data_IF_179714034059
#
_entry.id   IF_179714034059
#
_cell.length_a   1.000
_cell.length_b   1.000
_cell.length_c   1.000
_cell.angle_alpha   90.00
_cell.angle_beta   90.00
_cell.angle_gamma   90.00
#
_symmetry.space_group_name_H-M   'P 1'
#
loop_
_entity.id
_entity.type
_entity.pdbx_description
1 polymer ?
#
# COMPACT_ATOMS: atom_id res chain seq x y z
N UNK A 1 25.20 0.95 35.99
CA UNK A 1 24.31 1.78 35.04
C UNK A 1 23.99 0.52 33.71
N UNK A 2 22.94 0.27 34.05
CA UNK A 2 22.28 -1.40 32.43
C UNK A 2 21.72 -0.43 31.42
N UNK A 3 21.87 -0.06 30.39
CA UNK A 3 21.04 0.58 29.37
C UNK A 3 20.19 -0.32 28.92
N UNK A 4 18.93 0.02 29.40
CA UNK A 4 17.80 -0.44 29.26
C UNK A 4 17.87 0.10 27.43
N UNK A 5 17.71 -0.71 26.59
CA UNK A 5 18.24 -0.97 25.35
C UNK A 5 16.15 -1.14 24.97
N UNK A 6 15.99 0.38 24.94
CA UNK A 6 14.39 0.48 24.43
C UNK A 6 14.58 0.24 22.68
N UNK A 7 14.62 -1.04 22.27
CA UNK A 7 14.25 -1.50 21.39
C UNK A 7 12.55 -0.97 20.57
N UNK A 8 12.79 0.50 20.08
CA UNK A 8 11.49 0.85 19.61
C UNK A 8 11.46 -0.26 18.53
N UNK A 9 10.63 -1.12 18.86
CA UNK A 9 10.15 -1.81 18.16
C UNK A 9 8.87 -0.70 16.98
N UNK A 10 9.47 -0.68 15.39
CA UNK A 10 9.07 0.15 15.02
C UNK A 10 7.90 -0.23 14.59
N UNK A 11 6.90 0.18 14.67
CA UNK A 11 5.01 -0.82 14.33
C UNK A 11 5.28 -0.98 12.72
N UNK A 12 5.78 -2.01 11.82
CA UNK A 12 5.64 -3.02 11.16
C UNK A 12 4.42 -2.14 10.51
N UNK A 13 4.22 -1.98 9.59
CA UNK A 13 2.97 -1.66 8.61
C UNK A 13 2.34 -2.57 8.12
N UNK A 14 0.91 -2.89 8.33
CA UNK A 14 -0.45 -3.84 7.95
C UNK A 14 -0.72 -3.07 6.78
N UNK A 15 -0.81 -4.55 5.97
CA UNK A 15 -1.02 -4.09 4.82
C UNK A 15 -2.42 -4.97 4.74
N UNK A 16 -4.07 -4.74 3.83
CA UNK A 16 -4.96 -5.66 3.92
C UNK A 16 -4.89 -5.90 2.01
N UNK A 17 -4.56 -7.08 1.81
CA UNK A 17 -4.73 -7.60 0.31
C UNK A 17 -6.00 -7.96 -0.21
N UNK A 18 -6.33 -8.13 -1.39
CA UNK A 18 -7.67 -8.16 -1.66
C UNK A 18 -7.20 -8.89 -3.87
N UNK A 19 -8.02 -9.85 -3.43
CA UNK A 19 -7.87 -10.12 -4.74
C UNK A 19 -8.61 -9.63 -6.30
N UNK A 20 -9.33 -8.61 -5.80
CA UNK A 20 -9.78 -7.38 -6.72
C UNK A 20 -10.17 -6.22 -6.14
N UNK A 21 -9.30 -5.13 -7.26
CA UNK A 21 -9.11 -3.75 -6.43
C UNK A 21 -10.59 -3.43 -6.71
N UNK A 22 -11.71 -3.64 -7.36
CA UNK A 22 -12.96 -3.13 -7.39
C UNK A 22 -13.59 -3.53 -5.32
N UNK A 23 -13.05 -4.04 -4.78
CA UNK A 23 -13.21 -4.32 -3.64
C UNK A 23 -12.83 -3.50 -2.70
N UNK A 24 -12.18 -2.41 -2.82
CA UNK A 24 -11.52 -1.37 -2.18
C UNK A 24 -12.92 -0.53 -1.95
N UNK A 25 -12.69 0.17 -0.52
CA UNK A 25 -13.30 0.82 -0.26
C UNK A 25 -12.71 2.40 -0.80
N UNK A 26 -14.04 3.95 -0.80
CA UNK A 26 -13.75 5.21 -1.51
C UNK A 26 -12.60 5.77 -0.81
N UNK A 27 -12.39 5.14 0.13
CA UNK A 27 -11.56 6.12 1.35
C UNK A 27 -10.38 5.18 1.63
N UNK A 28 -9.88 4.40 0.96
CA UNK A 28 -8.30 3.60 0.72
C UNK A 28 -7.47 3.81 -0.20
N UNK A 29 -6.16 3.57 -0.40
CA UNK A 29 -5.26 3.96 -1.44
C UNK A 29 -4.84 1.62 -1.77
N UNK A 30 -5.03 2.05 -3.09
CA UNK A 30 -4.93 0.53 -3.65
C UNK A 30 -3.30 0.98 -4.26
N UNK A 31 -2.41 0.10 -3.98
CA UNK A 31 -1.43 -0.55 -4.38
C UNK A 31 -1.34 -1.60 -5.13
N UNK A 32 -1.42 -1.88 -6.42
CA UNK A 32 -1.24 -2.93 -7.86
C UNK A 32 0.24 -3.51 -7.98
N UNK A 33 0.09 -5.01 -7.35
CA UNK A 33 1.71 -5.42 -7.51
C UNK A 33 1.57 -6.58 -8.55
N UNK A 34 2.65 -6.53 -9.87
CA UNK A 34 2.60 -7.30 -10.70
C UNK A 34 3.65 -7.76 -11.10
N UNK A 35 4.14 -9.05 -11.87
CA UNK A 35 5.30 -9.19 -12.65
C UNK A 35 4.58 -8.84 -14.21
N UNK A 36 5.96 -8.80 -14.85
CA UNK A 36 5.31 -8.75 -16.56
C UNK A 36 5.52 -9.98 -17.08
N UNK A 37 4.71 -10.98 -17.16
CA UNK A 37 4.96 -12.40 -17.48
C UNK A 37 5.79 -13.06 -17.07
N UNK A 38 6.28 -13.08 -15.63
CA UNK A 38 6.73 -14.38 -14.88
C UNK A 38 8.63 -13.73 -15.23
N UNK A 39 9.12 -12.31 -15.85
CA UNK A 39 10.38 -12.33 -16.61
C UNK A 39 10.87 -10.86 -15.83
N UNK A 40 9.87 -9.59 -15.47
CA UNK A 40 10.76 -8.82 -15.73
C UNK A 40 10.53 -8.24 -14.41
N UNK A 41 11.32 -7.18 -13.60
CA UNK A 41 11.23 -6.80 -12.03
C UNK A 41 9.62 -6.00 -11.83
N UNK A 42 9.42 -6.98 -10.81
CA UNK A 42 8.07 -6.94 -9.99
C UNK A 42 7.90 -5.36 -9.64
N UNK A 43 6.82 -4.60 -10.48
CA UNK A 43 6.24 -3.56 -10.29
C UNK A 43 5.06 -3.24 -9.49
N UNK A 44 4.76 -1.88 -9.14
CA UNK A 44 3.48 -1.44 -9.05
C UNK A 44 3.31 -0.36 -9.56
N UNK A 45 1.49 -0.14 -9.32
CA UNK A 45 1.03 0.92 -9.33
C UNK A 45 0.35 1.46 -8.32
N UNK A 46 -0.06 2.78 -8.31
CA UNK A 46 -0.79 3.37 -7.27
C UNK A 46 -2.36 3.77 -7.77
N UNK A 47 -2.96 3.67 -7.02
CA UNK A 47 -4.33 4.34 -7.34
C UNK A 47 -5.01 4.57 -6.25
N UNK A 48 -6.37 4.84 -6.56
CA UNK A 48 -7.42 5.40 -5.37
C UNK A 48 -8.91 5.72 -6.04
N UNK A 49 -9.78 5.84 -5.42
CA UNK A 49 -11.11 6.58 -5.94
C UNK A 49 -11.01 7.74 -5.05
N UNK A 50 -11.73 8.36 -5.95
CA UNK A 50 -12.08 9.72 -5.57
C UNK A 50 -13.18 10.02 -3.97
N UNK A 51 -12.29 10.58 -3.34
CA UNK A 51 -12.86 10.32 -2.15
C UNK A 51 -13.04 12.16 -1.46
N UNK A 52 -14.25 12.09 -0.72
CA UNK A 52 -14.38 13.46 0.00
C UNK A 52 -14.33 13.58 1.63
N UNK A 53 -13.11 14.30 2.30
CA UNK A 53 -13.36 14.71 3.78
C UNK A 53 -13.70 15.72 3.79
N UNK A 54 -14.02 15.65 4.82
CA UNK A 54 -14.70 17.21 5.67
C UNK A 54 -14.38 18.78 4.88
N UNK A 55 -13.25 18.40 4.39
CA UNK A 55 -12.25 19.77 3.77
C UNK A 55 -11.58 19.61 3.09
N UNK A 56 -11.91 18.90 2.21
CA UNK A 56 -10.88 18.58 0.58
C UNK A 56 -11.43 17.33 -0.23
N UNK A 57 -11.62 17.64 -1.34
CA UNK A 57 -11.94 16.05 -2.05
C UNK A 57 -10.23 15.95 -2.91
N UNK A 58 -10.13 14.64 -2.69
CA UNK A 58 -8.79 13.98 -3.38
C UNK A 58 -9.56 13.68 -4.66
N UNK A 59 -9.14 13.87 -5.97
CA UNK A 59 -9.68 13.74 -6.92
C UNK A 59 -9.00 11.94 -7.38
N UNK A 60 -9.72 11.01 -8.29
CA UNK A 60 -8.97 9.46 -8.58
C UNK A 60 -7.95 9.80 -9.40
N UNK A 61 -6.87 8.88 -8.49
CA UNK A 61 -5.61 8.73 -9.32
C UNK A 61 -5.33 7.38 -10.12
N UNK A 62 -4.37 7.19 -10.65
CA UNK A 62 -3.42 5.96 -11.07
C UNK A 62 -2.22 6.26 -11.86
N UNK A 63 -1.47 5.99 -11.04
CA UNK A 63 0.37 6.44 -11.01
C UNK A 63 0.79 5.90 -11.97
N UNK A 64 2.12 6.18 -12.91
CA UNK A 64 2.96 5.40 -13.34
C UNK A 64 3.53 4.25 -12.92
N UNK A 65 3.88 3.18 -13.37
CA UNK A 65 4.99 1.92 -12.84
C UNK A 65 5.84 2.17 -11.98
N UNK A 66 6.06 1.56 -11.41
CA UNK A 66 7.28 2.30 -10.31
C UNK A 66 7.72 0.82 -9.10
N UNK A 67 8.57 1.03 -8.51
CA UNK A 67 9.59 -0.06 -7.90
C UNK A 67 8.20 0.20 -6.48
N UNK A 68 8.39 -1.48 -6.19
CA UNK A 68 7.35 -1.84 -4.99
C UNK A 68 7.43 -1.11 -3.77
N UNK A 69 8.91 -1.06 -3.65
CA UNK A 69 9.40 0.04 -2.23
C UNK A 69 8.70 1.20 -2.46
N UNK A 70 8.82 1.99 -3.30
CA UNK A 70 8.73 3.38 -3.83
C UNK A 70 7.08 3.83 -3.83
N UNK A 71 6.23 2.48 -4.46
CA UNK A 71 4.41 2.85 -4.67
C UNK A 71 4.32 2.36 -2.99
N UNK A 72 4.84 1.59 -2.13
CA UNK A 72 4.65 1.54 -0.34
C UNK A 72 5.09 2.79 0.45
N UNK A 73 6.29 3.39 0.13
CA UNK A 73 6.23 4.69 0.66
C UNK A 73 5.78 5.69 0.42
N UNK A 74 5.57 5.77 -0.55
CA UNK A 74 4.04 7.15 -1.62
C UNK A 74 3.26 7.08 -1.21
N UNK A 75 2.40 5.52 -0.95
CA UNK A 75 1.20 5.43 -0.87
C UNK A 75 0.87 6.21 1.30
N UNK A 76 2.10 5.50 1.54
CA UNK A 76 2.03 5.89 3.15
C UNK A 76 2.00 7.04 3.90
N UNK A 77 2.76 8.00 2.38
CA UNK A 77 2.69 9.56 2.54
C UNK A 77 1.39 9.77 2.47
N UNK A 78 0.80 9.91 0.82
CA UNK A 78 -0.71 10.16 1.11
C UNK A 78 -1.33 9.56 1.79
N UNK A 79 -1.66 8.71 2.78
CA UNK A 79 -2.41 8.11 3.92
C UNK A 79 -2.17 9.08 4.91
N UNK A 80 -0.86 9.65 5.50
CA UNK A 80 -0.31 10.11 6.23
C UNK A 80 -1.03 12.31 5.62
N UNK A 81 -1.10 12.56 4.36
CA UNK A 81 -1.28 13.71 4.11
C UNK A 81 -2.83 14.08 4.17
N UNK A 82 -3.37 12.82 3.24
CA UNK A 82 -5.17 12.91 2.78
C UNK A 82 -5.60 12.40 4.06
N UNK A 83 -5.23 11.37 5.00
CA UNK A 83 -5.94 10.93 6.18
C UNK A 83 -6.77 9.28 5.48
N UNK A 84 -6.31 8.80 4.60
CA UNK A 84 -6.51 7.23 4.05
C UNK A 84 -6.78 6.54 4.81
N UNK A 85 -8.13 5.68 5.15
CA UNK A 85 -7.95 4.68 6.36
C UNK A 85 -7.21 4.06 6.38
N UNK A 86 -6.62 2.75 5.12
CA UNK A 86 -5.51 2.03 5.26
C UNK A 86 -5.30 2.31 3.74
N UNK A 87 -3.99 1.11 3.64
CA UNK A 87 -3.45 0.74 2.41
C UNK A 87 -4.06 -0.49 2.04
N UNK A 88 -4.51 -0.89 0.84
CA UNK A 88 -4.89 -2.24 0.50
C UNK A 88 -3.96 -2.75 -0.95
N UNK A 89 -3.53 -3.54 -0.77
CA UNK A 89 -2.29 -4.30 -1.77
C UNK A 89 -3.43 -5.12 -2.43
N UNK A 90 -3.28 -5.17 -3.63
CA UNK A 90 -3.78 -6.06 -4.83
C UNK A 90 -2.60 -6.75 -5.44
N UNK A 91 -2.54 -8.00 -5.18
CA UNK A 91 -1.46 -9.18 -6.15
C UNK A 91 -2.21 -9.67 -7.22
N UNK A 92 -1.36 -9.27 -8.61
CA UNK A 92 -1.39 -10.51 -9.24
C UNK A 92 -1.21 -11.78 -9.11
N UNK A 93 -0.34 -12.69 -8.21
CA UNK A 93 0.05 -13.34 -7.65
C UNK A 93 0.23 -13.52 -5.95
N UNK A 94 -0.08 -14.38 -5.24
CA UNK A 94 0.44 -14.56 -3.89
C UNK A 94 2.00 -14.99 -3.36
N UNK A 95 3.05 -15.17 -4.79
CA UNK A 95 4.13 -15.33 -4.61
C UNK A 95 4.77 -14.02 -4.64
N UNK A 96 4.13 -13.37 -5.38
CA UNK A 96 4.45 -11.47 -5.15
C UNK A 96 4.69 -10.84 -3.76
N UNK A 97 4.38 -11.23 -2.53
CA UNK A 97 4.57 -10.82 -1.39
C UNK A 97 5.34 -11.32 -0.67
N UNK A 98 6.23 -9.93 -0.30
CA UNK A 98 7.60 -9.65 0.24
C UNK A 98 7.26 -9.62 2.10
N UNK A 99 7.38 -10.57 3.01
CA UNK A 99 7.20 -10.18 4.56
C UNK A 99 7.99 -9.27 4.99
N UNK A 100 8.80 -8.57 3.94
CA UNK A 100 10.08 -7.30 4.18
C UNK A 100 9.06 -5.85 4.24
N UNK A 101 8.01 -6.09 3.51
CA UNK A 101 6.78 -4.96 3.49
C UNK A 101 6.28 -4.78 4.07
N UNK A 102 5.96 -5.50 4.96
CA UNK A 102 4.93 -5.13 6.56
C UNK A 102 4.39 -6.73 6.88
N UNK A 103 2.62 -7.02 7.07
CA UNK A 103 1.86 -7.87 7.67
C UNK A 103 1.32 -8.05 6.67
N UNK A 104 0.97 -9.15 6.23
CA UNK A 104 -0.63 -9.55 4.87
C UNK A 104 -1.73 -9.62 5.91
N UNK A 105 -3.04 -8.89 5.75
CA UNK A 105 -4.33 -9.53 6.39
C UNK A 105 -4.92 -9.61 5.04
N UNK A 106 -5.48 -10.94 4.86
CA UNK A 106 -6.77 -10.57 4.11
C UNK A 106 -7.92 -10.58 4.65
N UNK A 107 -8.62 -10.38 3.06
CA UNK A 107 -10.03 -9.92 3.59
C UNK A 107 -10.90 -9.98 2.43
#
# INVERSE_FOLDING_TARGET
MRLDTNVTTKERPIYTVLDDPGLAAGNEIIVTIFDWQGKAPVRATLGWIAHARKEAEVGPDESDEVEVGLALARARHLQRRYGFRRIVIVLEHEDLWDPAWGELVRR
#
